data_IF_435848367914
#
_entry.id   IF_435848367914
#
_cell.length_a   1.000
_cell.length_b   1.000
_cell.length_c   1.000
_cell.angle_alpha   90.00
_cell.angle_beta   90.00
_cell.angle_gamma   90.00
#
_symmetry.space_group_name_H-M   'P 1'
#
loop_
_entity.id
_entity.type
_entity.pdbx_description
1 polymer ?
#
# COMPACT_ATOMS: atom_id res chain seq x y z
N UNK A 1 11.04 -25.23 25.73
CA UNK A 1 10.59 -24.47 24.04
C UNK A 1 11.59 -23.55 24.38
N UNK A 2 12.46 -23.12 23.60
CA UNK A 2 13.51 -22.08 23.61
C UNK A 2 12.70 -21.28 22.33
N UNK A 3 12.49 -20.05 23.28
CA UNK A 3 12.41 -19.24 22.39
C UNK A 3 13.51 -18.32 21.88
N UNK A 4 13.10 -18.64 20.09
CA UNK A 4 14.64 -18.05 18.95
C UNK A 4 13.78 -16.42 19.00
N UNK A 5 14.79 -15.78 19.67
CA UNK A 5 15.02 -14.90 19.92
C UNK A 5 16.07 -14.52 18.04
N UNK A 6 15.80 -13.49 17.11
CA UNK A 6 16.14 -13.91 15.71
C UNK A 6 16.36 -14.59 14.83
N UNK A 7 14.86 -15.48 14.64
CA UNK A 7 14.63 -16.05 13.46
C UNK A 7 14.70 -15.53 12.14
N UNK A 8 16.21 -15.13 11.63
CA UNK A 8 16.32 -14.57 10.50
C UNK A 8 15.24 -14.89 9.16
N UNK A 9 15.02 -16.42 9.20
CA UNK A 9 13.67 -16.97 8.37
C UNK A 9 13.05 -17.50 9.08
N UNK A 10 11.56 -16.97 9.10
CA UNK A 10 10.76 -17.69 10.06
C UNK A 10 9.96 -18.48 8.76
N UNK A 11 10.36 -19.63 8.55
CA UNK A 11 9.73 -20.81 7.83
C UNK A 11 8.74 -21.06 8.83
N UNK A 12 7.42 -20.93 7.79
CA UNK A 12 6.37 -21.51 8.35
C UNK A 12 5.58 -23.17 7.87
N UNK A 13 5.09 -23.34 9.65
CA UNK A 13 5.47 -24.63 9.64
C UNK A 13 4.05 -25.52 8.81
N UNK A 14 3.07 -24.38 8.83
CA UNK A 14 1.94 -24.61 7.29
C UNK A 14 1.63 -23.13 6.77
N UNK A 15 1.14 -23.61 5.62
CA UNK A 15 0.65 -22.79 4.48
C UNK A 15 -0.37 -22.86 3.84
N UNK A 16 -1.47 -22.26 3.44
CA UNK A 16 -3.21 -22.62 2.82
C UNK A 16 -2.67 -21.21 1.78
N UNK A 17 -3.98 -22.03 0.85
CA UNK A 17 -3.85 -20.94 -0.52
C UNK A 17 -5.23 -21.14 -0.69
N UNK A 18 -6.47 -20.10 -0.12
CA UNK A 18 -7.94 -19.89 -0.34
C UNK A 18 -8.13 -19.41 -1.24
N UNK A 19 -8.60 -20.83 -2.51
CA UNK A 19 -9.36 -19.87 -3.71
C UNK A 19 -10.12 -19.17 -3.98
N UNK A 20 -9.84 -18.48 -4.71
CA UNK A 20 -11.20 -17.39 -5.36
C UNK A 20 -12.57 -18.72 -5.63
N UNK A 21 -12.89 -19.63 -6.17
CA UNK A 21 -13.80 -19.98 -6.41
C UNK A 21 -14.42 -20.72 -4.83
N UNK A 22 -13.37 -21.12 -3.42
CA UNK A 22 -14.10 -21.34 -2.02
C UNK A 22 -14.06 -19.98 -1.29
N UNK A 23 -13.54 -18.83 -1.80
CA UNK A 23 -13.98 -17.28 -0.92
C UNK A 23 -15.31 -16.84 -1.59
N UNK A 24 -15.65 -17.11 -2.74
CA UNK A 24 -17.33 -16.77 -3.54
C UNK A 24 -18.11 -17.43 -2.31
N UNK A 25 -17.91 -18.80 -2.28
CA UNK A 25 -19.11 -20.22 -2.21
C UNK A 25 -19.25 -19.92 -0.74
N UNK A 26 -18.18 -19.88 -0.10
CA UNK A 26 -17.59 -19.66 1.97
C UNK A 26 -17.30 -18.14 2.24
N UNK A 27 -16.79 -17.65 1.78
CA UNK A 27 -16.10 -16.45 2.43
C UNK A 27 -15.07 -16.67 2.95
N UNK A 28 -14.14 -15.80 2.99
CA UNK A 28 -12.48 -16.48 3.47
C UNK A 28 -12.26 -16.44 4.90
N UNK A 29 -13.93 -15.89 4.79
CA UNK A 29 -13.21 -16.05 6.84
C UNK A 29 -13.45 -17.32 7.64
N UNK A 30 -14.61 -17.71 6.45
CA UNK A 30 -15.52 -18.84 6.91
C UNK A 30 -14.18 -19.93 7.08
N UNK A 31 -13.72 -20.32 5.66
CA UNK A 31 -12.70 -20.82 5.24
C UNK A 31 -11.25 -20.78 6.26
N UNK A 32 -10.95 -20.02 6.69
CA UNK A 32 -9.57 -19.53 7.55
C UNK A 32 -10.48 -20.34 9.18
N UNK A 33 -12.07 -20.31 9.13
CA UNK A 33 -12.09 -20.51 10.35
C UNK A 33 -12.36 -22.23 10.17
N UNK A 34 -12.78 -22.09 9.73
CA UNK A 34 -12.75 -23.94 9.19
C UNK A 34 -10.98 -24.65 9.39
N UNK A 35 -10.10 -24.03 8.93
CA UNK A 35 -8.60 -24.77 8.65
C UNK A 35 -8.14 -24.44 10.36
N UNK A 36 -8.80 -23.09 11.69
CA UNK A 36 -8.33 -23.26 12.87
C UNK A 36 -8.53 -24.35 13.51
N UNK A 37 -10.22 -24.87 12.97
CA UNK A 37 -10.59 -26.01 13.83
C UNK A 37 -9.84 -27.16 13.42
N UNK A 38 -9.60 -27.36 12.02
CA UNK A 38 -8.43 -28.60 11.71
C UNK A 38 -7.73 -28.60 12.65
N UNK A 39 -6.39 -27.57 12.61
CA UNK A 39 -5.24 -27.75 13.00
C UNK A 39 -5.70 -27.71 14.70
N UNK A 40 -6.93 -27.19 15.54
CA UNK A 40 -6.82 -27.78 17.04
C UNK A 40 -7.53 -29.26 16.80
N UNK A 41 -8.36 -29.65 16.17
CA UNK A 41 -8.55 -30.91 15.87
C UNK A 41 -7.78 -32.30 16.42
N UNK A 42 -6.54 -31.68 15.62
CA UNK A 42 -5.35 -32.61 15.13
C UNK A 42 -4.23 -31.94 16.62
N UNK A 43 -4.25 -31.42 17.63
CA UNK A 43 -4.02 -31.23 18.69
C UNK A 43 -3.06 -30.18 18.62
N UNK A 44 -2.87 -29.08 17.73
CA UNK A 44 -1.94 -27.95 17.36
C UNK A 44 -2.70 -26.80 17.62
N UNK A 45 -1.94 -25.73 17.60
CA UNK A 45 -2.23 -24.29 18.44
C UNK A 45 -1.90 -23.47 17.27
N UNK A 46 -2.71 -22.72 16.84
CA UNK A 46 -2.42 -21.22 15.98
C UNK A 46 -1.56 -20.38 16.84
N UNK A 47 -0.10 -19.98 16.73
CA UNK A 47 0.52 -19.16 17.30
C UNK A 47 0.59 -17.44 16.61
N UNK A 48 0.62 -17.85 15.35
CA UNK A 48 1.37 -16.87 14.66
C UNK A 48 0.72 -16.87 13.11
N UNK A 49 -0.06 -16.01 12.40
CA UNK A 49 -1.09 -15.77 10.93
C UNK A 49 -0.29 -14.46 10.42
N UNK A 50 0.65 -14.84 9.41
CA UNK A 50 1.02 -14.04 8.51
C UNK A 50 0.28 -13.69 7.12
N UNK A 51 0.05 -12.68 6.38
CA UNK A 51 -0.90 -12.51 5.30
C UNK A 51 0.50 -12.86 4.31
N UNK A 52 0.73 -13.66 3.31
CA UNK A 52 1.76 -13.87 2.20
C UNK A 52 1.11 -13.15 0.58
N UNK A 53 -0.68 -13.56 0.82
CA UNK A 53 -1.18 -12.84 -0.44
C UNK A 53 -3.07 -12.38 -0.13
N UNK A 54 -2.90 -11.07 -0.59
CA UNK A 54 -4.70 -10.87 -0.98
C UNK A 54 -4.90 -10.54 -1.99
N UNK A 55 -6.06 -11.18 -2.73
CA UNK A 55 -7.03 -11.10 -3.60
C UNK A 55 -8.21 -10.41 -3.48
N UNK A 56 -8.19 -8.98 -3.82
CA UNK A 56 -9.14 -8.15 -3.88
C UNK A 56 -9.85 -7.95 -5.53
N UNK A 57 -11.31 -8.01 -5.08
CA UNK A 57 -11.95 -7.53 -6.61
C UNK A 57 -13.06 -6.80 -6.58
N UNK A 58 -13.62 -6.58 -7.43
CA UNK A 58 -14.65 -5.74 -7.97
C UNK A 58 -15.21 -6.33 -9.19
N UNK A 59 -16.68 -6.17 -9.61
CA UNK A 59 -17.19 -6.83 -10.55
C UNK A 59 -18.10 -5.95 -10.86
N UNK A 60 -18.01 -5.24 -12.45
CA UNK A 60 -18.76 -4.78 -13.17
C UNK A 60 -19.85 -5.47 -13.91
N UNK A 61 -20.57 -6.07 -13.30
CA UNK A 61 -21.57 -6.75 -14.33
C UNK A 61 -22.40 -5.60 -15.44
N UNK A 62 -22.42 -5.57 -16.51
CA UNK A 62 -23.02 -4.56 -17.84
C UNK A 62 -22.08 -4.05 -17.72
N UNK A 63 -21.04 -4.06 -17.89
CA UNK A 63 -19.51 -3.35 -18.75
C UNK A 63 -18.82 -4.17 -19.12
N UNK A 64 -18.78 -3.84 -20.38
CA UNK A 64 -17.56 -5.24 -21.28
C UNK A 64 -16.36 -4.85 -20.84
N UNK A 65 -15.56 -5.82 -21.11
CA UNK A 65 -14.09 -4.99 -20.85
C UNK A 65 -13.71 -4.30 -21.48
N UNK A 66 -14.15 -4.86 -22.97
CA UNK A 66 -13.08 -3.74 -24.39
C UNK A 66 -13.40 -2.34 -23.67
N UNK A 67 -14.97 -1.52 -23.18
CA UNK A 67 -14.52 -0.64 -22.84
C UNK A 67 -13.52 0.13 -21.81
N UNK A 68 -12.95 -0.65 -21.14
CA UNK A 68 -11.83 -0.40 -20.20
C UNK A 68 -10.62 -0.60 -20.65
N UNK A 69 -10.51 -1.73 -21.46
CA UNK A 69 -9.17 -2.49 -21.86
C UNK A 69 -8.63 -1.24 -23.01
N UNK A 70 -10.04 -0.46 -24.31
CA UNK A 70 -9.35 0.18 -24.90
C UNK A 70 -8.77 1.89 -24.27
N UNK A 71 -9.36 2.00 -23.33
CA UNK A 71 -8.85 3.42 -22.48
C UNK A 71 -7.33 2.47 -22.14
N UNK A 72 -7.43 1.57 -21.94
CA UNK A 72 -5.65 1.32 -21.53
C UNK A 72 -5.05 1.34 -22.68
N UNK A 73 -5.55 1.04 -23.22
CA UNK A 73 -4.57 0.88 -25.50
C UNK A 73 -3.86 2.45 -25.39
N UNK A 74 -5.51 3.22 -25.30
CA UNK A 74 -4.88 4.49 -25.55
C UNK A 74 -4.59 5.03 -24.76
N UNK A 75 -3.83 4.84 -23.71
CA UNK A 75 -2.71 5.11 -22.25
C UNK A 75 -3.85 6.02 -21.69
N UNK A 76 -4.84 6.35 -21.55
CA UNK A 76 -5.96 7.67 -20.45
C UNK A 76 -5.69 7.01 -19.52
N UNK A 77 -3.99 6.61 -18.57
CA UNK A 77 -4.19 5.93 -17.33
C UNK A 77 -2.74 6.96 -16.62
N UNK A 78 -2.85 7.06 -15.82
CA UNK A 78 -1.25 6.92 -14.83
C UNK A 78 -1.27 6.18 -13.91
N UNK A 79 -0.46 5.41 -13.57
CA UNK A 79 0.45 4.15 -12.80
C UNK A 79 1.75 4.83 -12.15
N UNK A 80 1.68 3.96 -10.79
CA UNK A 80 2.79 3.97 -9.99
C UNK A 80 4.12 3.02 -10.99
N UNK A 81 3.58 1.69 -11.70
CA UNK A 81 4.56 1.26 -12.06
C UNK A 81 4.50 1.11 -13.66
N UNK A 82 5.94 0.58 -13.87
CA UNK A 82 5.91 0.82 -15.25
C UNK A 82 5.50 -0.69 -15.90
N UNK A 83 5.92 -1.51 -15.10
CA UNK A 83 5.57 -3.24 -15.58
C UNK A 83 3.65 -3.16 -16.36
N UNK A 84 3.95 -3.25 -17.57
CA UNK A 84 2.19 -2.96 -18.19
C UNK A 84 2.36 -4.46 -19.12
N UNK A 85 1.25 -4.92 -19.10
CA UNK A 85 1.06 -6.50 -20.44
C UNK A 85 -0.30 -6.42 -20.41
N UNK A 86 -0.90 -6.63 -21.94
CA UNK A 86 -1.56 -6.48 -22.50
C UNK A 86 -1.73 -8.38 -22.68
N UNK A 87 -2.65 -9.00 -22.53
CA UNK A 87 -3.18 -10.51 -23.43
C UNK A 87 -4.00 -9.99 -24.75
N UNK A 88 -3.40 -10.78 -25.48
CA UNK A 88 -4.18 -10.59 -26.71
C UNK A 88 -5.50 -11.94 -26.74
N UNK A 89 -6.17 -11.97 -27.64
CA UNK A 89 -6.63 -12.98 -28.53
C UNK A 89 -7.31 -13.15 -29.73
N UNK A 90 -6.03 -13.15 -31.02
CA UNK A 90 -6.31 -12.58 -31.90
C UNK A 90 -5.96 -10.97 -31.95
N UNK A 91 -6.84 -10.41 -32.50
CA UNK A 91 -6.91 -8.69 -32.59
C UNK A 91 -7.15 -8.13 -31.05
N UNK A 92 -7.93 -8.44 -30.56
CA UNK A 92 -8.52 -7.42 -29.22
C UNK A 92 -7.84 -8.01 -28.19
N UNK A 93 -7.55 -6.89 -27.20
CA UNK A 93 -7.07 -7.01 -25.80
C UNK A 93 -8.56 -7.72 -24.96
N UNK A 94 -7.88 -8.87 -24.09
CA UNK A 94 -8.93 -9.54 -23.47
C UNK A 94 -8.64 -9.32 -22.06
N UNK A 95 -7.00 -8.99 -21.82
CA UNK A 95 -6.71 -8.61 -19.98
C UNK A 95 -5.63 -7.13 -20.31
N UNK A 96 -5.08 -6.90 -19.37
CA UNK A 96 -4.74 -5.85 -18.86
C UNK A 96 -3.85 -5.97 -17.40
N UNK A 97 -2.71 -6.39 -17.59
CA UNK A 97 -1.86 -6.03 -16.48
C UNK A 97 -1.40 -5.38 -15.72
N UNK A 98 -1.05 -4.93 -14.71
CA UNK A 98 -0.10 -3.83 -14.38
C UNK A 98 0.49 -4.22 -12.63
N UNK A 99 1.61 -3.62 -12.40
CA UNK A 99 2.59 -3.92 -11.28
C UNK A 99 3.60 -5.28 -11.35
N UNK A 100 3.95 -5.98 -10.16
CA UNK A 100 4.88 -6.94 -10.19
C UNK A 100 4.12 -8.08 -9.24
N UNK A 101 4.85 -9.14 -9.30
CA UNK A 101 3.98 -10.18 -7.94
C UNK A 101 4.93 -10.29 -6.90
N UNK A 102 6.01 -9.13 -6.46
CA UNK A 102 6.55 -8.81 -5.57
C UNK A 102 5.39 -8.01 -4.15
N UNK A 103 5.05 -7.10 -4.79
CA UNK A 103 4.80 -6.27 -3.66
C UNK A 103 2.72 -6.01 -4.44
N UNK A 104 2.45 -5.46 -5.15
CA UNK A 104 0.81 -5.30 -5.81
C UNK A 104 1.20 -5.41 -7.37
N UNK A 105 -0.44 -6.32 -7.67
CA UNK A 105 -0.44 -6.52 -8.97
C UNK A 105 -2.02 -6.11 -9.53
N UNK A 106 -2.47 -5.80 -10.19
CA UNK A 106 -4.16 -4.85 -10.48
C UNK A 106 -4.14 -5.94 -12.24
N UNK A 107 -5.11 -6.21 -12.43
CA UNK A 107 -5.66 -6.98 -13.33
C UNK A 107 -6.94 -6.41 -13.76
N UNK A 108 -7.03 -6.30 -14.85
CA UNK A 108 -8.51 -6.32 -15.62
C UNK A 108 -9.15 -6.93 -17.04
N UNK A 109 -10.00 -7.98 -16.90
CA UNK A 109 -10.30 -8.82 -17.66
C UNK A 109 -11.82 -9.47 -17.92
N UNK A 110 -12.50 -9.73 -18.33
CA UNK A 110 -13.44 -9.95 -19.54
C UNK A 110 -13.74 -11.29 -18.22
N UNK A 111 -14.30 -11.26 -17.16
CA UNK A 111 -15.26 -12.42 -16.32
C UNK A 111 -16.12 -13.25 -16.55
N UNK A 112 -16.80 -12.69 -17.42
CA UNK A 112 -18.25 -13.27 -18.42
C UNK A 112 -17.82 -14.22 -19.18
N UNK A 113 -17.03 -14.19 -19.92
CA UNK A 113 -15.71 -14.73 -20.46
C UNK A 113 -14.94 -16.06 -19.83
N UNK A 114 -14.36 -15.53 -18.79
CA UNK A 114 -14.11 -16.78 -18.32
C UNK A 114 -14.63 -17.67 -17.14
N UNK A 115 -15.45 -17.23 -17.24
CA UNK A 115 -16.89 -18.16 -16.02
C UNK A 115 -17.15 -19.21 -17.31
N UNK A 116 -17.36 -18.85 -18.33
CA UNK A 116 -18.24 -19.51 -19.82
C UNK A 116 -16.93 -20.48 -19.95
N UNK A 117 -16.08 -20.14 -19.78
CA UNK A 117 -14.57 -21.25 -20.58
C UNK A 117 -14.66 -21.97 -19.28
N UNK A 118 -14.27 -22.15 -18.15
CA UNK A 118 -14.45 -22.89 -17.57
C UNK A 118 -15.84 -24.47 -17.25
N UNK A 119 -16.75 -23.80 -17.69
CA UNK A 119 -17.75 -25.05 -17.81
C UNK A 119 -18.26 -25.64 -16.78
N UNK A 120 -17.64 -24.77 -15.39
CA UNK A 120 -18.81 -24.94 -13.85
C UNK A 120 -19.94 -24.62 -13.65
N UNK A 121 -21.13 -25.54 -13.90
CA UNK A 121 -22.13 -24.96 -13.31
C UNK A 121 -22.31 -24.41 -11.88
N UNK A 122 -22.08 -24.80 -10.81
CA UNK A 122 -22.10 -24.47 -9.61
C UNK A 122 -21.16 -23.23 -9.79
N UNK A 123 -19.66 -23.09 -10.15
CA UNK A 123 -19.39 -21.84 -10.11
C UNK A 123 -20.24 -20.69 -11.09
N UNK A 124 -20.83 -20.47 -12.01
CA UNK A 124 -21.54 -20.09 -12.72
C UNK A 124 -22.71 -19.63 -11.96
N UNK A 125 -23.66 -20.84 -11.34
CA UNK A 125 -24.81 -19.77 -10.45
C UNK A 125 -24.05 -19.91 -9.44
N UNK A 126 -23.11 -19.58 -8.37
CA UNK A 126 -22.66 -18.97 -7.24
C UNK A 126 -22.22 -17.30 -8.16
N UNK A 127 -21.76 -17.14 -9.25
CA UNK A 127 -21.29 -16.29 -9.78
C UNK A 127 -22.48 -14.93 -10.10
N UNK A 128 -23.42 -15.29 -10.40
CA UNK A 128 -24.76 -15.21 -10.62
C UNK A 128 -25.46 -14.53 -8.80
N UNK A 129 -25.74 -15.40 -8.52
CA UNK A 129 -26.14 -14.95 -6.94
C UNK A 129 -25.53 -13.98 -5.96
N UNK A 130 -24.17 -14.33 -5.78
CA UNK A 130 -23.17 -13.52 -4.85
C UNK A 130 -22.80 -12.11 -5.69
N UNK A 131 -22.43 -11.92 -6.87
CA UNK A 131 -22.05 -11.21 -7.67
C UNK A 131 -22.72 -10.45 -8.67
N UNK A 132 -23.60 -10.83 -9.55
CA UNK A 132 -24.55 -10.37 -11.05
C UNK A 132 -25.61 -10.53 -10.67
N UNK A 133 -26.23 -10.29 -9.19
CA UNK A 133 -27.80 -9.89 -8.90
C UNK A 133 -28.49 -10.29 -9.34
N UNK A 134 -28.55 -12.03 -9.52
CA UNK A 134 -29.25 -12.90 -9.79
C UNK A 134 -29.75 -13.14 -11.25
N UNK A 135 -28.84 -12.16 -12.33
CA UNK A 135 -29.09 -12.60 -13.14
C UNK A 135 -27.60 -12.70 -14.23
N UNK A 136 -28.03 -13.51 -15.37
CA UNK A 136 -26.23 -13.42 -15.93
C UNK A 136 -26.50 -11.66 -17.13
N UNK A 137 -25.18 -11.30 -16.77
CA UNK A 137 -25.14 -9.65 -17.56
C UNK A 137 -24.55 -10.09 -19.04
N UNK A 138 -24.65 -9.21 -19.93
CA UNK A 138 -24.62 -9.04 -21.23
C UNK A 138 -22.65 -9.03 -21.47
N UNK A 139 -21.98 -8.82 -19.86
CA UNK A 139 -21.23 -8.50 -19.71
C UNK A 139 -20.56 -8.38 -18.62
N UNK A 140 -19.34 -8.62 -18.00
CA UNK A 140 -18.70 -8.60 -16.79
C UNK A 140 -17.60 -8.59 -16.85
N UNK A 141 -17.08 -7.65 -16.56
CA UNK A 141 -15.52 -6.98 -16.61
C UNK A 141 -15.40 -6.98 -14.76
N UNK A 142 -14.04 -7.60 -14.66
CA UNK A 142 -13.36 -7.85 -13.41
C UNK A 142 -12.25 -7.08 -13.06
N UNK A 143 -12.28 -6.11 -12.23
CA UNK A 143 -10.63 -5.16 -11.82
C UNK A 143 -10.55 -6.02 -10.47
N UNK A 144 -9.18 -6.57 -10.64
CA UNK A 144 -8.41 -7.24 -9.59
C UNK A 144 -7.30 -6.93 -8.90
N UNK A 145 -7.24 -6.69 -8.07
CA UNK A 145 -5.77 -6.11 -7.23
C UNK A 145 -5.13 -7.30 -6.00
N UNK A 146 -3.95 -7.77 -6.54
CA UNK A 146 -2.94 -8.44 -5.69
C UNK A 146 -2.18 -8.28 -5.03
N UNK A 147 -2.32 -8.10 -3.70
CA UNK A 147 -1.65 -7.37 -2.59
C UNK A 147 -0.58 -8.81 -2.33
N UNK A 148 0.77 -8.59 -2.00
CA UNK A 148 1.76 -9.78 -2.02
C UNK A 148 2.43 -9.09 -0.67
N UNK A 149 2.99 -9.90 0.32
CA UNK A 149 3.90 -9.35 1.48
C UNK A 149 4.38 -8.03 1.81
N UNK A 150 5.33 -7.99 0.53
CA UNK A 150 6.30 -6.99 0.81
C UNK A 150 5.61 -5.49 0.57
N UNK A 151 4.65 -5.83 -0.16
CA UNK A 151 3.49 -4.44 0.20
C UNK A 151 3.17 -4.34 1.71
N UNK A 152 2.60 -5.53 2.54
CA UNK A 152 1.91 -5.45 3.73
C UNK A 152 2.89 -5.21 4.83
N UNK A 153 4.25 -5.73 4.38
CA UNK A 153 5.56 -5.33 5.56
C UNK A 153 6.31 -4.08 5.50
N UNK A 154 5.86 -3.34 4.25
CA UNK A 154 6.34 -1.98 4.14
C UNK A 154 5.33 -1.16 5.37
N UNK A 155 3.84 -1.60 5.18
CA UNK A 155 2.79 -1.08 6.41
C UNK A 155 2.84 -1.61 7.65
N UNK A 156 3.84 -2.38 7.91
CA UNK A 156 3.19 -2.95 9.25
C UNK A 156 2.38 -3.83 9.38
N UNK A 157 1.80 -4.43 8.30
CA UNK A 157 0.30 -4.75 8.78
C UNK A 157 0.29 -6.27 7.54
N UNK A 158 1.21 -7.30 8.65
CA UNK A 158 1.22 -8.60 8.18
C UNK A 158 0.14 -9.25 8.73
N UNK A 159 0.13 -9.41 9.69
CA UNK A 159 -1.40 -10.30 10.11
C UNK A 159 -2.89 -10.15 9.63
N UNK A 160 -3.38 -11.22 9.65
CA UNK A 160 -4.42 -11.26 8.85
C UNK A 160 -5.59 -10.82 9.42
N UNK A 161 -5.80 -10.69 10.19
CA UNK A 161 -7.10 -9.93 11.25
C UNK A 161 -6.91 -8.43 11.17
N UNK A 162 -5.19 -8.01 11.27
CA UNK A 162 -5.18 -6.10 11.02
C UNK A 162 -5.36 -5.98 9.82
N UNK A 163 -5.07 -6.71 8.75
CA UNK A 163 -5.40 -6.65 6.95
C UNK A 163 -6.77 -6.38 6.61
N UNK A 164 -7.27 -7.42 7.52
CA UNK A 164 -9.49 -7.24 7.50
C UNK A 164 -9.82 -6.44 7.95
N UNK A 165 -9.46 -5.91 9.30
CA UNK A 165 -9.58 -4.80 9.83
C UNK A 165 -9.81 -3.18 9.21
N UNK A 166 -8.24 -3.32 8.15
CA UNK A 166 -8.01 -2.48 7.88
C UNK A 166 -8.03 -1.95 6.18
N UNK A 167 -9.16 -3.19 5.58
CA UNK A 167 -9.13 -3.11 3.83
C UNK A 167 -9.62 -2.24 3.32
N UNK A 168 -10.41 -1.61 4.32
CA UNK A 168 -10.40 -0.04 3.64
C UNK A 168 -9.50 0.97 3.03
N UNK A 169 -8.80 1.22 4.25
CA UNK A 169 -7.60 1.41 4.25
C UNK A 169 -6.51 1.36 3.46
N UNK A 170 -6.56 -0.09 3.14
CA UNK A 170 -5.39 -0.62 2.24
C UNK A 170 -5.96 -0.35 0.85
N UNK A 171 -6.87 -0.17 0.17
CA UNK A 171 -7.75 -0.07 -0.76
C UNK A 171 -7.85 1.78 -0.81
N UNK A 172 -7.89 2.31 0.14
CA UNK A 172 -7.69 3.84 -0.28
C UNK A 172 -6.66 4.47 -0.82
N UNK A 173 -5.73 3.62 0.24
CA UNK A 173 -4.01 3.85 -0.23
C UNK A 173 -3.92 3.28 -1.66
N UNK A 174 -4.09 2.49 -2.12
CA UNK A 174 -4.03 2.13 -3.58
C UNK A 174 -5.02 2.57 -4.52
N UNK A 175 -5.99 3.54 -4.07
CA UNK A 175 -6.87 3.57 -5.35
C UNK A 175 -7.15 5.48 -5.41
N UNK A 176 -6.94 5.62 -4.19
CA UNK A 176 -6.97 7.14 -3.80
C UNK A 176 -6.25 8.07 -3.62
N UNK A 177 -5.31 7.56 -3.01
CA UNK A 177 -3.70 8.57 -2.66
C UNK A 177 -3.07 9.44 -3.73
N UNK A 178 -3.25 10.53 -3.98
CA UNK A 178 -3.14 11.23 -4.56
C UNK A 178 -1.71 11.19 -4.97
N UNK A 179 -0.44 11.22 -4.02
CA UNK A 179 0.62 11.12 -3.89
C UNK A 179 1.21 10.44 -5.14
N UNK A 180 0.79 8.72 -4.66
CA UNK A 180 1.48 8.00 -5.66
C UNK A 180 0.42 6.56 -5.66
N UNK A 181 -1.15 7.00 -6.58
CA UNK A 181 -1.45 5.63 -6.64
C UNK A 181 -0.93 5.00 -7.57
N UNK A 182 -1.64 3.48 -7.33
CA UNK A 182 -1.77 2.12 -7.75
C UNK A 182 -1.74 2.29 -9.41
N UNK A 183 -2.99 2.60 -9.90
CA UNK A 183 -3.53 2.97 -11.40
C UNK A 183 -4.65 4.21 -11.30
N UNK A 184 -4.80 4.92 -12.17
CA UNK A 184 -6.16 5.79 -12.66
C UNK A 184 -6.15 5.90 -13.99
N UNK A 185 -7.33 5.25 -14.21
CA UNK A 185 -8.15 5.83 -15.49
C UNK A 185 -8.45 7.73 -15.57
N UNK A 186 -8.27 7.86 -16.94
CA UNK A 186 -8.58 9.17 -16.91
C UNK A 186 -9.39 9.36 -18.40
N UNK A 187 -10.50 10.83 -18.10
CA UNK A 187 -11.14 10.76 -18.92
C UNK A 187 -10.73 11.37 -20.34
N UNK A 188 -9.38 11.59 -20.37
CA UNK A 188 -8.25 12.03 -21.58
C UNK A 188 -7.04 11.61 -21.88
N UNK A 189 -5.98 11.52 -22.83
CA UNK A 189 -4.89 10.89 -22.59
C UNK A 189 -4.20 12.11 -22.18
N UNK A 190 -3.59 12.11 -21.27
CA UNK A 190 -2.47 12.63 -20.35
C UNK A 190 -1.49 12.72 -21.49
N UNK A 191 -1.19 14.51 -21.22
CA UNK A 191 0.25 15.36 -22.31
C UNK A 191 1.31 14.75 -20.82
N UNK A 192 2.20 13.58 -21.07
CA UNK A 192 3.52 13.31 -20.76
C UNK A 192 4.41 13.88 -21.17
N UNK A 193 4.48 14.12 -21.91
CA UNK A 193 5.68 15.25 -22.45
C UNK A 193 5.65 16.50 -21.74
N UNK A 194 5.04 17.16 -21.05
CA UNK A 194 5.27 18.47 -20.60
C UNK A 194 4.58 18.30 -18.89
N UNK A 195 4.46 16.84 -18.40
CA UNK A 195 4.57 16.42 -17.34
C UNK A 195 3.15 16.86 -16.30
N UNK A 196 1.82 17.38 -17.30
CA UNK A 196 0.27 18.05 -17.01
C UNK A 196 -0.26 16.67 -16.57
N UNK A 197 0.02 15.21 -16.46
CA UNK A 197 -0.93 14.27 -16.15
C UNK A 197 -1.77 14.73 -14.59
N UNK A 198 -1.32 15.69 -13.51
CA UNK A 198 -1.89 16.12 -12.55
C UNK A 198 -3.12 16.67 -12.74
N UNK A 199 -3.47 17.34 -14.12
CA UNK A 199 -4.56 18.13 -14.36
C UNK A 199 -5.24 17.42 -15.32
N UNK A 200 -5.05 16.02 -15.71
CA UNK A 200 -6.73 15.53 -16.22
C UNK A 200 -7.57 14.88 -15.37
N UNK A 201 -8.88 15.30 -15.55
CA UNK A 201 -10.21 14.87 -14.40
C UNK A 201 -9.73 13.00 -14.91
N UNK A 202 -10.38 12.43 -13.74
CA UNK A 202 -10.61 11.10 -13.28
C UNK A 202 -11.90 11.00 -14.23
N UNK A 203 -11.70 9.44 -14.93
CA UNK A 203 -12.44 8.70 -16.00
C UNK A 203 -13.60 8.53 -15.04
N UNK A 204 -15.30 8.42 -15.34
CA UNK A 204 -16.20 8.06 -14.81
C UNK A 204 -16.03 6.91 -14.16
N UNK A 205 -15.87 5.50 -15.06
CA UNK A 205 -15.26 4.44 -14.73
C UNK A 205 -14.92 4.20 -13.71
N UNK A 206 -13.67 4.51 -13.62
CA UNK A 206 -12.44 4.60 -13.32
C UNK A 206 -13.34 4.86 -10.65
N UNK A 207 -14.13 6.22 -10.82
CA UNK A 207 -15.10 6.40 -9.61
C UNK A 207 -15.32 5.72 -9.52
N UNK A 208 -16.73 4.91 -10.17
CA UNK A 208 -17.37 4.14 -9.87
C UNK A 208 -16.27 2.18 -9.25
N UNK A 209 -15.62 2.14 -10.02
CA UNK A 209 -14.60 1.32 -9.21
C UNK A 209 -14.16 1.55 -8.22
N UNK A 210 -13.51 2.54 -7.83
CA UNK A 210 -13.32 3.03 -6.47
C UNK A 210 -14.08 3.02 -5.35
N UNK A 211 -15.03 3.69 -5.98
CA UNK A 211 -16.56 3.69 -4.81
C UNK A 211 -16.99 2.26 -4.53
N UNK A 212 -16.64 1.53 -5.10
CA UNK A 212 -17.37 -0.11 -5.18
C UNK A 212 -16.44 -0.52 -4.30
N UNK A 213 -14.93 -0.54 -4.73
CA UNK A 213 -13.86 -1.51 -4.13
C UNK A 213 -14.24 -1.06 -2.76
N UNK A 214 -13.52 0.56 -2.68
CA UNK A 214 -13.56 0.70 -1.05
C UNK A 214 -15.24 0.60 0.00
N UNK A 215 -16.45 0.72 -0.88
CA UNK A 215 -17.52 0.18 0.02
C UNK A 215 -17.53 -1.21 0.40
N UNK A 216 -17.58 -2.27 -0.35
CA UNK A 216 -17.35 -3.63 -0.36
C UNK A 216 -16.08 -3.92 0.39
N UNK A 217 -15.31 -2.94 0.72
CA UNK A 217 -14.13 -3.13 2.11
C UNK A 217 -15.31 -3.41 3.56
N UNK A 218 -16.31 -2.22 3.38
CA UNK A 218 -16.86 -2.15 4.31
C UNK A 218 -16.27 -1.72 6.10
N UNK A 219 -15.08 -1.21 5.66
CA UNK A 219 -14.32 -0.53 6.68
C UNK A 219 -13.88 1.18 6.31
N UNK A 220 -14.55 1.97 7.37
CA UNK A 220 -14.08 3.13 7.06
C UNK A 220 -12.23 3.35 7.28
N UNK A 221 -12.09 4.16 6.33
CA UNK A 221 -10.29 4.17 6.15
C UNK A 221 -9.42 4.96 7.37
N UNK A 222 -9.20 3.71 8.70
CA UNK A 222 -8.07 4.17 9.06
C UNK A 222 -6.63 4.28 8.93
N UNK A 223 -5.81 4.89 9.15
CA UNK A 223 -4.50 5.87 8.99
C UNK A 223 -3.59 4.26 8.97
N UNK A 224 -3.13 3.96 7.98
CA UNK A 224 -2.00 3.07 7.61
C UNK A 224 -0.58 3.78 8.64
N UNK A 225 -0.02 2.96 9.31
CA UNK A 225 1.33 3.14 9.74
C UNK A 225 2.29 2.63 9.12
N UNK A 226 3.18 3.34 8.20
CA UNK A 226 4.18 2.88 7.41
C UNK A 226 5.54 2.64 8.14
N UNK A 227 6.09 1.49 7.65
CA UNK A 227 7.10 1.13 8.51
C UNK A 227 8.44 2.92 8.26
N UNK A 228 8.80 3.12 8.96
CA UNK A 228 10.08 3.90 9.30
C UNK A 228 11.04 2.92 8.72
N UNK A 229 12.01 3.25 7.53
CA UNK A 229 12.53 2.52 7.20
C UNK A 229 13.86 3.02 8.44
N UNK A 230 14.34 1.84 9.41
CA UNK A 230 15.44 2.12 10.10
C UNK A 230 16.91 2.25 8.81
N UNK A 231 16.93 2.99 8.40
CA UNK A 231 17.90 2.97 6.71
C UNK A 231 19.37 2.93 7.92
N UNK A 232 20.52 2.68 7.62
CA UNK A 232 21.60 3.72 7.97
C UNK A 232 21.47 4.78 7.42
N UNK A 233 21.30 5.97 8.03
CA UNK A 233 21.80 7.08 8.04
C UNK A 233 22.51 7.52 7.35
N UNK A 234 23.21 7.54 6.40
CA UNK A 234 24.42 7.83 5.86
C UNK A 234 24.78 8.93 6.50
N UNK A 235 25.38 8.77 7.53
CA UNK A 235 26.15 10.46 8.83
C UNK A 235 26.77 11.12 7.57
N UNK A 236 27.14 10.57 6.48
CA UNK A 236 27.95 12.07 5.58
C UNK A 236 26.82 12.73 4.78
N UNK A 237 25.97 11.77 4.29
CA UNK A 237 24.79 12.66 3.82
C UNK A 237 24.03 13.19 4.48
N UNK A 238 23.93 12.79 5.57
CA UNK A 238 23.07 13.81 6.80
C UNK A 238 23.51 14.92 7.18
N UNK A 239 24.73 15.13 7.48
CA UNK A 239 25.85 16.14 7.53
C UNK A 239 25.73 17.25 6.46
N UNK A 240 26.11 16.71 5.71
CA UNK A 240 25.97 17.38 4.45
C UNK A 240 25.01 18.16 4.09
N UNK A 241 23.36 17.73 4.51
CA UNK A 241 22.08 18.62 4.22
C UNK A 241 21.88 19.28 5.40
N UNK A 242 22.56 19.19 6.68
CA UNK A 242 22.53 20.14 8.06
C UNK A 242 23.26 21.17 7.41
N UNK A 243 24.28 20.93 7.12
CA UNK A 243 25.42 22.22 6.34
C UNK A 243 24.56 22.72 5.72
N UNK A 244 24.10 22.38 4.79
CA UNK A 244 23.88 23.37 3.59
C UNK A 244 22.16 24.09 3.99
N UNK A 245 21.44 23.96 5.16
CA UNK A 245 20.71 24.48 5.57
C UNK A 245 21.09 25.51 6.24
N UNK A 246 22.10 25.31 7.37
CA UNK A 246 22.71 26.50 8.48
C UNK A 246 23.53 27.47 7.26
N UNK A 247 24.36 26.86 6.25
CA UNK A 247 24.45 27.88 5.23
C UNK A 247 23.19 28.58 4.51
N UNK A 248 22.31 27.88 4.13
CA UNK A 248 20.93 28.49 3.38
C UNK A 248 20.57 29.69 4.58
N UNK A 249 20.57 29.25 5.76
CA UNK A 249 20.17 30.67 6.68
C UNK A 249 20.95 31.69 7.30
N UNK A 250 22.18 31.45 6.91
CA UNK A 250 23.71 32.41 7.63
C UNK A 250 23.25 33.54 5.74
N UNK A 251 23.28 32.95 4.68
CA UNK A 251 22.65 33.80 3.57
C UNK A 251 21.71 34.64 3.92
N UNK A 252 20.90 34.35 4.14
CA UNK A 252 19.37 35.08 4.19
C UNK A 252 19.65 35.95 5.44
N UNK A 253 20.65 35.69 6.27
CA UNK A 253 20.74 36.75 7.72
C UNK A 253 22.13 37.59 7.07
N UNK A 254 22.84 37.73 6.13
CA UNK A 254 23.97 38.48 5.41
C UNK A 254 25.26 37.96 6.09
N UNK A 255 25.06 36.87 6.66
CA UNK A 255 26.21 36.25 7.31
C UNK A 255 27.22 35.55 6.65
N UNK A 256 28.32 35.57 5.96
CA UNK A 256 29.13 34.60 5.37
C UNK A 256 29.85 33.53 6.37
N UNK A 257 30.33 32.22 5.36
CA UNK A 257 30.68 30.93 6.35
C UNK A 257 31.73 30.90 5.07
N UNK A 258 33.13 31.05 5.81
CA UNK A 258 34.42 30.80 5.11
C UNK A 258 34.83 29.48 5.56
N UNK A 259 34.94 29.38 6.48
CA UNK A 259 35.45 27.58 7.34
C UNK A 259 34.33 27.36 8.17
N UNK A 260 34.55 26.11 8.94
CA UNK A 260 33.75 24.81 9.49
C UNK A 260 33.07 25.82 10.59
N UNK A 261 34.23 26.74 11.76
CA UNK A 261 33.79 27.49 12.54
C UNK A 261 32.65 28.30 12.35
N UNK A 262 32.74 28.81 11.44
CA UNK A 262 31.88 29.91 11.68
C UNK A 262 30.51 29.35 11.25
N UNK A 263 30.66 28.38 10.39
CA UNK A 263 28.97 27.01 10.23
C UNK A 263 28.67 26.98 11.82
N UNK A 264 29.22 26.52 12.64
CA UNK A 264 29.34 25.58 13.56
C UNK A 264 28.69 26.60 14.56
N UNK A 265 29.43 28.25 14.77
CA UNK A 265 28.93 29.37 15.44
C UNK A 265 27.42 29.17 14.97
N UNK A 266 27.14 29.71 13.56
CA UNK A 266 25.93 30.04 12.80
C UNK A 266 24.73 28.55 13.69
N UNK A 267 25.18 27.70 13.35
CA UNK A 267 24.39 26.31 14.07
C UNK A 267 23.85 26.65 15.35
N UNK A 268 24.65 27.30 16.29
CA UNK A 268 24.18 27.10 17.90
C UNK A 268 23.69 28.64 17.93
N UNK A 269 23.93 29.50 17.03
CA UNK A 269 23.27 30.36 17.15
C UNK A 269 21.23 30.53 16.64
N UNK A 270 21.15 29.72 15.18
CA UNK A 270 19.91 29.11 15.00
C UNK A 270 19.52 28.22 15.93
N UNK A 271 19.96 27.61 16.38
CA UNK A 271 19.86 26.31 17.70
C UNK A 271 19.14 27.45 19.05
N UNK A 272 19.55 28.27 19.14
CA UNK A 272 19.50 29.40 20.38
C UNK A 272 17.97 30.50 20.42
N UNK A 273 18.10 30.12 18.96
CA UNK A 273 16.85 31.46 18.33
C UNK A 273 15.33 30.72 18.02
N UNK A 274 15.52 29.17 17.86
CA UNK A 274 14.42 28.64 17.64
C UNK A 274 13.92 27.30 18.20
N UNK A 275 15.09 26.62 19.21
CA UNK A 275 14.96 25.38 19.78
C UNK A 275 15.00 25.33 20.93
N UNK A 276 13.88 25.16 21.63
CA UNK A 276 13.76 24.78 23.30
C UNK A 276 13.65 23.86 23.31
N UNK A 277 14.30 22.94 24.52
CA UNK A 277 14.19 21.58 24.76
C UNK A 277 13.20 21.12 24.33
N UNK A 278 11.88 21.57 25.06
CA UNK A 278 10.87 20.80 25.09
C UNK A 278 10.00 20.60 23.10
N UNK A 279 10.60 21.66 22.16
CA UNK A 279 10.29 21.16 21.08
C UNK A 279 11.18 20.02 20.74
N UNK A 280 12.38 20.63 21.13
CA UNK A 280 13.34 18.70 20.41
C UNK A 280 12.89 17.38 21.14
N UNK A 281 12.36 17.10 23.01
CA UNK A 281 12.03 16.68 23.22
C UNK A 281 10.54 16.17 22.67
N UNK A 282 9.63 16.54 22.30
CA UNK A 282 8.86 16.82 21.83
C UNK A 282 8.59 15.76 20.29
N UNK A 283 9.61 16.61 19.54
CA UNK A 283 9.74 15.89 18.36
C UNK A 283 10.40 14.72 18.33
N UNK A 284 11.43 14.44 19.34
CA UNK A 284 12.24 13.26 19.79
C UNK A 284 11.10 12.50 19.66
N UNK A 285 10.32 12.32 21.04
CA UNK A 285 9.53 11.59 21.45
C UNK A 285 8.43 10.88 19.99
N UNK A 286 8.04 12.11 19.32
CA UNK A 286 7.25 11.88 18.39
C UNK A 286 7.83 10.70 17.19
N UNK A 287 8.82 10.99 16.63
CA UNK A 287 9.95 10.28 16.21
C UNK A 287 10.41 8.76 16.76
N UNK A 288 10.16 8.76 18.19
CA UNK A 288 10.68 7.28 19.03
C UNK A 288 9.45 6.53 19.02
N UNK A 289 8.41 7.23 19.65
CA UNK A 289 7.26 6.21 19.26
C UNK A 289 6.76 6.19 17.98
N UNK A 290 7.27 6.53 16.54
CA UNK A 290 7.17 6.35 15.34
C UNK A 290 8.09 5.07 14.70
N UNK A 291 8.82 4.91 15.65
CA UNK A 291 10.28 3.80 15.19
C UNK A 291 9.94 2.88 16.61
N UNK A 292 8.85 3.07 17.40
CA UNK A 292 8.85 1.53 18.19
C UNK A 292 9.98 1.64 19.22
N UNK A 293 10.97 3.02 19.79
CA UNK A 293 12.13 2.88 20.39
C UNK A 293 11.70 4.01 21.82
N UNK A 294 10.68 4.23 22.38
CA UNK A 294 10.16 5.18 23.32
C UNK A 294 10.12 3.98 24.26
N UNK A 295 11.50 4.35 25.43
CA UNK A 295 11.51 3.66 26.57
C UNK A 295 11.12 4.85 27.51
N UNK A 296 9.66 4.66 28.15
CA UNK A 296 8.55 5.60 28.69
C UNK A 296 9.19 6.54 29.86
N UNK A 297 10.62 6.07 30.20
CA UNK A 297 11.26 6.46 31.73
C UNK A 297 12.08 7.45 31.43
N UNK A 298 12.54 7.90 29.79
CA UNK A 298 14.10 8.62 30.13
C UNK A 298 13.69 9.82 29.89
N UNK A 299 13.82 10.57 31.19
CA UNK A 299 14.22 12.05 31.19
C UNK A 299 15.50 12.63 30.91
N UNK A 300 14.83 13.11 29.71
CA UNK A 300 16.03 13.80 28.98
C UNK A 300 16.67 15.42 30.18
N UNK A 301 17.49 14.99 30.37
CA UNK A 301 18.45 15.99 31.35
C UNK A 301 19.33 16.48 30.12
N UNK A 302 19.27 17.29 29.57
CA UNK A 302 19.70 18.72 28.64
C UNK A 302 20.29 19.41 29.60
N UNK A 303 21.29 18.93 30.90
CA UNK A 303 22.08 19.82 31.64
C UNK A 303 22.68 20.50 30.83
N UNK A 304 22.58 22.28 31.10
CA UNK A 304 23.80 23.54 31.42
C UNK A 304 24.94 22.96 30.30
N UNK A 305 25.41 22.24 29.39
CA UNK A 305 26.74 21.98 28.57
C UNK A 305 26.55 22.65 27.24
N UNK A 306 25.32 23.47 26.96
CA UNK A 306 25.93 24.59 25.96
C UNK A 306 26.55 25.49 25.90
N UNK A 307 26.89 26.21 27.39
CA UNK A 307 27.59 26.94 27.63
C UNK A 307 29.27 26.81 27.77
N UNK A 308 29.47 25.43 27.92
CA UNK A 308 31.13 25.28 28.01
C UNK A 308 31.57 24.33 26.78
N UNK A 309 31.44 24.31 25.00
CA UNK A 309 31.93 23.46 24.10
C UNK A 309 31.75 24.97 23.30
#
# INVERSE_FOLDING_TARGET
LDFRENATRQLSNFSLTVPGRACLLNGALAVRGWISRVIASLGGVLTDEWLRRLDVCVDLPGIQASTLLELCEKRQFIASSRAIQFRYDGEAATSFTLGNRKSVQMQIYDKLQEVRYKNDPEYHAAMQIFRWKEMAPQGATRVEIRIYRDWFAKWQNTEVDNVIKCLGSVLHQLLVDTTRPLFRLLAQTPDRKNNHQSKCDIHPLWELIREKMIREAGNEPLMLQRKLRKGDIDVSRAAKMAAAFVITAAVQRGIGIDCLDDLIEEFRQLAYLNLSNDIVAAQYQKKAVVAGVSNPGVEFDFGANVASI
#
